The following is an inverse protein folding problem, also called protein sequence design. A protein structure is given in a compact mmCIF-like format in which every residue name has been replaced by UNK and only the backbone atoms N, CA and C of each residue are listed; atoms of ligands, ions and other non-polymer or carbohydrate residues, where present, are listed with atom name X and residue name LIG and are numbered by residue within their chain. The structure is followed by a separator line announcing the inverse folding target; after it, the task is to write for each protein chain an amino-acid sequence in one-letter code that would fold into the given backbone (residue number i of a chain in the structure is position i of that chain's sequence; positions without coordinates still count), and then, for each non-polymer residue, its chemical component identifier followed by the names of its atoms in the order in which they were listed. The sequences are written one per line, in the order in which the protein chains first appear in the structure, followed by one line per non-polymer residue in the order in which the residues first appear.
data_IF_625520015148
#
_entry.id   IF_625520015148
#
_cell.length_a   1.000
_cell.length_b   1.000
_cell.length_c   1.000
_cell.angle_alpha   90.00
_cell.angle_beta   90.00
_cell.angle_gamma   90.00
#
_symmetry.space_group_name_H-M   'P 1'
#
loop_
_entity.id
_entity.type
_entity.pdbx_description
1 polymer ?
#
# COMPACT_ATOMS: atom_id res chain seq x y z
N UNK A 1 28.10 8.23 -6.75
CA UNK A 1 26.26 7.89 -7.22
C UNK A 1 25.48 8.23 -6.26
N UNK A 2 24.98 9.28 -5.61
CA UNK A 2 23.72 9.52 -5.11
C UNK A 2 22.73 8.25 -5.31
N UNK A 3 22.44 7.21 -4.32
CA UNK A 3 20.90 6.18 -4.37
C UNK A 3 20.33 6.95 -3.95
N UNK A 4 19.10 7.73 -4.82
CA UNK A 4 18.17 7.95 -4.72
C UNK A 4 17.51 7.60 -3.80
N UNK A 5 16.98 8.26 -2.62
CA UNK A 5 16.08 7.43 -1.15
C UNK A 5 15.05 7.91 -1.81
N UNK A 6 14.49 6.70 -2.52
CA UNK A 6 13.30 6.48 -2.55
C UNK A 6 12.76 6.36 -1.35
N UNK A 7 11.40 7.03 -0.70
CA UNK A 7 10.75 6.80 0.30
C UNK A 7 9.78 5.97 -0.12
N UNK A 8 9.70 4.87 -0.91
CA UNK A 8 9.23 4.14 -1.09
C UNK A 8 8.40 3.08 -0.11
N UNK A 9 10.07 2.37 0.67
CA UNK A 9 9.95 1.61 1.58
C UNK A 9 9.06 1.83 2.70
N UNK A 10 10.06 3.12 3.42
CA UNK A 10 9.06 3.45 4.62
C UNK A 10 7.60 3.50 4.18
N UNK A 11 6.99 3.93 3.24
CA UNK A 11 5.89 3.42 2.79
C UNK A 11 4.98 2.69 2.31
N UNK A 12 5.52 1.35 2.12
CA UNK A 12 5.42 0.45 1.40
C UNK A 12 4.88 -0.53 3.08
N UNK A 13 5.91 -0.24 3.65
CA UNK A 13 6.07 -1.08 5.57
C UNK A 13 4.86 -0.51 5.98
N UNK A 14 4.23 1.07 6.31
CA UNK A 14 3.67 1.43 6.80
C UNK A 14 2.20 0.60 6.04
N UNK A 15 1.90 0.25 4.91
CA UNK A 15 0.32 0.14 4.16
C UNK A 15 0.65 -1.29 4.77
N UNK A 16 1.59 -1.99 4.54
CA UNK A 16 1.73 -3.47 5.04
C UNK A 16 1.10 -3.82 6.43
N UNK A 17 1.53 -3.04 7.57
CA UNK A 17 1.89 -2.84 8.75
C UNK A 17 -0.16 -2.58 8.71
N UNK A 18 -0.62 -1.86 8.04
CA UNK A 18 -1.98 -1.35 8.17
C UNK A 18 -2.86 -2.62 7.74
N UNK A 19 -2.40 -3.55 6.75
CA UNK A 19 -2.50 -4.59 6.00
C UNK A 19 -2.87 -5.72 7.37
N UNK A 20 -1.88 -5.66 8.29
CA UNK A 20 -1.93 -6.89 9.20
C UNK A 20 -2.71 -6.45 10.19
N UNK A 21 -2.75 -5.19 10.51
CA UNK A 21 -3.77 -4.78 11.41
C UNK A 21 -5.17 -4.81 11.51
N UNK A 22 -5.78 -4.97 9.76
CA UNK A 22 -6.94 -5.27 9.48
C UNK A 22 -7.78 -4.11 8.63
N UNK A 23 -6.70 -2.45 8.92
CA UNK A 23 -7.01 -1.46 8.40
C UNK A 23 -7.13 -1.30 6.74
N UNK A 24 -7.74 -2.40 5.97
CA UNK A 24 -7.84 -2.29 4.75
C UNK A 24 -8.29 -1.50 3.47
N UNK A 25 -8.61 -0.30 4.80
CA UNK A 25 -9.01 0.71 3.62
C UNK A 25 -8.24 1.42 3.68
N UNK A 26 -7.20 1.85 4.84
CA UNK A 26 -6.12 3.05 5.16
C UNK A 26 -5.19 2.06 4.54
N UNK A 27 -4.53 0.66 4.25
CA UNK A 27 -3.41 0.64 3.68
C UNK A 27 -3.85 0.21 2.24
N UNK A 28 -4.99 0.37 1.86
CA UNK A 28 -5.06 1.03 0.36
C UNK A 28 -4.57 2.51 0.16
N UNK A 29 -4.88 2.83 0.53
CA UNK A 29 -4.78 4.67 0.99
C UNK A 29 -3.33 4.47 0.22
N UNK A 30 -2.22 3.93 1.47
CA UNK A 30 -1.33 4.09 1.99
C UNK A 30 -0.74 3.60 0.72
N UNK A 31 -1.08 2.41 0.19
CA UNK A 31 -0.18 1.74 -0.97
C UNK A 31 -0.12 2.49 -2.26
N UNK A 32 -1.53 3.44 -2.26
CA UNK A 32 -1.78 3.85 -3.59
C UNK A 32 -0.34 5.49 -3.12
N UNK A 33 -0.31 5.95 -1.90
CA UNK A 33 0.99 6.56 -1.35
C UNK A 33 2.45 6.28 -2.05
N UNK A 34 2.68 4.99 -1.56
CA UNK A 34 3.55 4.29 -1.81
C UNK A 34 4.27 4.58 -3.53
N UNK A 35 2.63 4.05 -4.25
CA UNK A 35 2.76 4.47 -5.54
C UNK A 35 3.23 5.35 -6.29
N UNK A 36 3.55 6.01 -5.82
CA UNK A 36 3.27 8.09 -5.71
C UNK A 36 5.29 8.08 -5.87
N UNK A 37 5.81 7.71 -4.56
CA UNK A 37 7.13 7.87 -4.09
C UNK A 37 8.17 6.52 -5.00
N UNK A 38 7.43 5.68 -5.27
CA UNK A 38 8.52 4.87 -6.09
C UNK A 38 8.54 5.36 -7.10
N UNK A 39 10.48 5.53 -7.06
CA UNK A 39 11.10 5.76 -8.10
C UNK A 39 11.23 4.35 -9.14
N UNK A 40 10.70 3.97 -9.04
CA UNK A 40 11.30 2.22 -10.01
C UNK A 40 9.79 1.70 -10.76
N UNK A 41 9.57 1.82 -11.38
CA UNK A 41 8.50 1.19 -12.28
C UNK A 41 7.98 -0.46 -11.77
N UNK A 42 9.29 -1.88 -10.92
CA UNK A 42 8.16 -2.73 -10.64
C UNK A 42 7.60 -2.26 -9.32
N UNK A 43 7.85 -1.34 -8.21
CA UNK A 43 7.74 -1.30 -7.22
C UNK A 43 5.79 -0.04 -7.34
N UNK A 44 6.70 0.79 -8.33
CA UNK A 44 5.06 1.40 -8.47
C UNK A 44 4.06 0.63 -8.90
N UNK A 45 4.22 -0.52 -9.82
CA UNK A 45 3.12 -1.46 -10.12
C UNK A 45 3.24 -2.13 -9.09
N UNK A 46 3.82 -2.52 -8.19
CA UNK A 46 3.65 -3.39 -7.46
C UNK A 46 2.69 -3.12 -6.07
N UNK A 47 2.73 -1.52 -5.39
CA UNK A 47 2.16 -0.72 -4.75
C UNK A 47 0.65 -0.19 -5.44
N UNK A 48 0.28 -0.05 -6.86
CA UNK A 48 -1.07 0.36 -7.45
C UNK A 48 -1.66 -1.12 -7.25
N UNK A 49 -1.28 -2.52 -7.56
CA UNK A 49 -2.04 -3.66 -7.23
C UNK A 49 -2.20 -4.10 -6.13
N UNK A 50 -1.51 -3.70 -5.61
CA UNK A 50 -1.46 -4.02 -3.53
C UNK A 50 -2.87 -2.87 -3.11
N UNK A 51 -2.48 -1.96 -3.56
CA UNK A 51 -3.82 -0.39 -3.76
C UNK A 51 -5.39 -1.29 -3.91
N UNK A 52 -5.18 -1.54 -5.15
CA UNK A 52 -7.13 -1.77 -6.06
C UNK A 52 -6.78 -3.42 -5.35
N UNK A 53 -6.26 -3.93 -4.81
CA UNK A 53 -6.28 -5.18 -4.29
C UNK A 53 -7.43 -4.66 -2.66
N UNK A 54 -6.33 -3.98 -2.02
CA UNK A 54 -7.11 -3.55 -0.37
C UNK A 54 -8.61 -2.93 -0.88
N UNK A 55 -8.08 -1.83 -2.07
CA UNK A 55 -10.07 -1.42 -2.30
C UNK A 55 -10.86 -2.26 -2.43
N UNK A 56 -10.20 -3.67 -2.92
CA UNK A 56 -11.72 -4.48 -3.30
C UNK A 56 -11.59 -5.54 -2.48
N UNK A 57 -10.84 -5.81 -1.19
CA UNK A 57 -11.23 -6.30 -0.37
C UNK A 57 -11.46 -5.90 0.91
N UNK A 58 -11.50 -4.46 1.48
CA UNK A 58 -11.70 -3.35 2.01
C UNK A 58 -13.78 -4.00 2.23
N UNK A 59 -14.63 -3.65 1.11
CA UNK A 59 -15.61 -4.09 1.60
C UNK A 59 -16.26 -5.61 2.07
N UNK A 60 -15.12 -6.14 1.80
CA UNK A 60 -15.26 -8.14 2.65
C UNK A 60 -14.92 -7.44 4.12
N UNK A 61 -14.04 -7.09 4.75
CA UNK A 61 -13.46 -7.04 5.83
C UNK A 61 -14.57 -6.07 6.90
N UNK A 62 -15.22 -5.25 5.65
CA UNK A 62 -15.90 -4.34 6.60
C UNK A 62 -17.45 -4.86 7.03
N UNK A 63 -17.28 -6.03 6.29
CA UNK A 63 -18.79 -7.07 6.82
C UNK A 63 -18.28 -8.33 8.14
N UNK A 64 -17.25 -8.26 7.68
CA UNK A 64 -16.55 -9.60 9.20
C UNK A 64 -16.43 -8.91 10.76
N UNK A 65 -16.41 -7.76 10.52
CA UNK A 65 -16.11 -6.76 11.86
C UNK A 65 -17.85 -6.39 12.17
N UNK A 66 -18.70 -6.87 11.68
CA UNK A 66 -20.25 -5.99 11.85
C UNK A 66 -20.85 -7.67 12.71
#
# INVERSE_FOLDING_TARGET
MAKEKSNYPEYAEHAASLERVGYIKDAAFAWQVAANYAVKPENRHWAESRSQFCEKWAWRYEKEAA
#
